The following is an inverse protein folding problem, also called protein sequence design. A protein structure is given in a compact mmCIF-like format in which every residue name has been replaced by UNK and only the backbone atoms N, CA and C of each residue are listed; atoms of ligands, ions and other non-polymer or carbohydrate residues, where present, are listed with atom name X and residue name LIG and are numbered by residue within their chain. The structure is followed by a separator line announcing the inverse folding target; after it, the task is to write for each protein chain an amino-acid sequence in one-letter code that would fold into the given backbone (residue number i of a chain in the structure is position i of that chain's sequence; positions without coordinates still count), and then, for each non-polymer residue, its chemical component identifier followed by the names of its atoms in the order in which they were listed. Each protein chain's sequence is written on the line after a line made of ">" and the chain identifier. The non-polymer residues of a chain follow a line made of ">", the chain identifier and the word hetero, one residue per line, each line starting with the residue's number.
data_IF_396945970136
#
_entry.id   IF_396945970136
#
_cell.length_a   1.000
_cell.length_b   1.000
_cell.length_c   1.000
_cell.angle_alpha   90.00
_cell.angle_beta   90.00
_cell.angle_gamma   90.00
#
_symmetry.space_group_name_H-M   'P 1'
#
loop_
_entity.id
_entity.type
_entity.pdbx_description
1 polymer ?
#
# COMPACT_ATOMS: atom_id res chain seq x y z
N UNK A 1 -0.50 -65.88 -32.33
CA UNK A 1 -1.47 -65.59 -31.42
C UNK A 1 -3.14 -66.36 -31.46
N UNK A 2 -3.26 -66.22 -29.89
CA UNK A 2 -5.31 -66.54 -29.97
C UNK A 2 -5.97 -65.98 -31.41
N UNK A 3 -6.76 -65.91 -31.92
CA UNK A 3 -7.81 -65.61 -32.93
C UNK A 3 -8.14 -64.04 -32.35
N UNK A 4 -8.21 -63.09 -33.42
CA UNK A 4 -8.97 -62.19 -33.06
C UNK A 4 -8.02 -60.89 -31.86
N UNK A 5 -6.86 -61.37 -31.43
CA UNK A 5 -5.90 -60.89 -30.94
C UNK A 5 -5.20 -59.51 -31.43
N UNK A 6 -4.83 -58.31 -30.67
CA UNK A 6 -4.66 -57.19 -31.72
C UNK A 6 -2.91 -57.18 -31.79
N UNK A 7 -2.21 -56.52 -33.00
CA UNK A 7 -1.18 -56.87 -32.50
C UNK A 7 -0.45 -55.49 -31.84
N UNK A 8 0.05 -55.62 -30.85
CA UNK A 8 0.49 -54.22 -30.20
C UNK A 8 2.14 -54.20 -30.66
N UNK A 9 1.86 -52.62 -30.76
CA UNK A 9 3.53 -52.12 -31.43
C UNK A 9 3.86 -51.38 -29.87
N UNK A 10 5.19 -51.45 -30.13
CA UNK A 10 5.93 -51.10 -28.82
C UNK A 10 6.23 -48.99 -29.09
N UNK A 11 6.40 -48.49 -30.41
CA UNK A 11 5.86 -47.52 -30.66
C UNK A 11 4.73 -46.97 -30.94
N UNK A 12 3.88 -47.27 -29.59
CA UNK A 12 2.39 -47.29 -29.98
C UNK A 12 1.87 -45.79 -29.12
N UNK A 13 2.88 -45.61 -28.16
CA UNK A 13 2.98 -44.40 -27.18
C UNK A 13 3.65 -43.24 -27.93
N UNK A 14 4.13 -43.29 -29.48
CA UNK A 14 4.91 -42.42 -29.67
C UNK A 14 7.14 -42.07 -29.53
N UNK A 15 6.90 -42.81 -28.99
CA UNK A 15 8.31 -43.14 -28.42
C UNK A 15 9.10 -44.08 -28.74
N UNK A 16 9.12 -44.09 -30.25
CA UNK A 16 9.94 -45.34 -31.31
C UNK A 16 10.99 -46.15 -30.49
N UNK A 17 11.98 -45.90 -29.83
CA UNK A 17 12.97 -46.46 -29.10
C UNK A 17 13.42 -46.95 -27.52
N UNK A 18 12.45 -46.14 -26.85
CA UNK A 18 12.94 -46.00 -24.98
C UNK A 18 11.77 -47.00 -24.60
N UNK A 19 10.92 -47.55 -25.03
CA UNK A 19 9.64 -48.71 -24.48
C UNK A 19 10.18 -49.88 -25.44
N UNK A 20 9.22 -51.01 -24.51
CA UNK A 20 9.19 -52.33 -24.35
C UNK A 20 7.80 -52.81 -24.59
N UNK A 21 7.11 -53.63 -25.04
CA UNK A 21 5.95 -53.95 -25.00
C UNK A 21 6.00 -55.25 -23.56
N UNK A 22 5.42 -54.65 -22.47
CA UNK A 22 5.24 -55.50 -21.33
C UNK A 22 4.12 -55.83 -20.91
N UNK A 23 4.12 -57.40 -20.05
CA UNK A 23 2.31 -57.38 -19.59
C UNK A 23 2.36 -57.03 -18.41
N UNK A 24 1.16 -56.85 -18.61
CA UNK A 24 0.86 -55.55 -17.24
C UNK A 24 -0.47 -55.82 -16.15
N UNK A 25 -0.35 -56.80 -15.21
CA UNK A 25 0.97 -57.39 -14.42
C UNK A 25 1.76 -58.04 -14.72
N UNK A 26 2.65 -58.49 -14.64
CA UNK A 26 3.28 -60.16 -14.90
C UNK A 26 2.66 -61.02 -15.00
N UNK A 27 3.13 -61.29 -16.66
CA UNK A 27 2.59 -62.74 -16.81
C UNK A 27 0.80 -62.56 -17.50
N UNK A 28 0.40 -61.17 -17.20
CA UNK A 28 -0.92 -61.42 -17.36
C UNK A 28 -1.67 -61.96 -18.99
N UNK A 29 -2.80 -61.84 -18.78
CA UNK A 29 -3.05 -62.20 -20.17
C UNK A 29 -2.98 -63.72 -20.49
N UNK A 30 -2.58 -64.40 -20.06
CA UNK A 30 -1.69 -65.65 -20.42
C UNK A 30 -1.38 -65.79 -22.05
N UNK A 31 -0.95 -67.66 -22.38
CA UNK A 31 -0.27 -68.14 -23.35
C UNK A 31 -1.30 -67.11 -24.55
N UNK A 32 -0.44 -66.42 -25.45
CA UNK A 32 -0.64 -65.88 -26.39
C UNK A 32 -2.04 -65.45 -27.04
N UNK A 33 -1.62 -64.38 -25.99
CA UNK A 33 -3.04 -62.76 -25.71
C UNK A 33 -2.12 -61.79 -25.43
N UNK A 34 -2.29 -60.93 -26.22
CA UNK A 34 -1.63 -59.19 -26.59
C UNK A 34 -2.44 -58.65 -25.68
N UNK A 35 -3.32 -58.63 -25.38
CA UNK A 35 -4.42 -57.78 -24.36
C UNK A 35 -3.32 -57.21 -23.19
N UNK A 36 -3.23 -58.17 -22.63
CA UNK A 36 -2.28 -57.97 -21.35
C UNK A 36 -0.78 -56.77 -21.51
N UNK A 37 -1.01 -56.75 -22.92
CA UNK A 37 0.57 -56.01 -23.05
C UNK A 37 0.36 -54.70 -22.85
N UNK A 38 1.56 -53.49 -22.24
CA UNK A 38 1.39 -52.03 -22.50
C UNK A 38 3.08 -51.90 -22.52
N UNK A 39 2.96 -50.57 -23.61
CA UNK A 39 4.55 -50.02 -23.85
C UNK A 39 5.15 -49.69 -22.55
N UNK A 40 6.42 -49.64 -21.93
CA UNK A 40 6.83 -48.88 -21.07
C UNK A 40 8.22 -49.08 -21.02
N UNK A 41 8.97 -48.39 -20.20
CA UNK A 41 10.35 -48.52 -20.01
C UNK A 41 10.74 -49.61 -19.79
N UNK A 42 11.77 -50.36 -20.81
CA UNK A 42 12.25 -51.76 -19.90
C UNK A 42 12.87 -52.29 -18.91
N UNK A 43 12.67 -53.01 -18.58
CA UNK A 43 12.40 -53.79 -17.08
C UNK A 43 13.33 -54.90 -17.07
N UNK A 44 14.42 -54.89 -17.97
CA UNK A 44 15.39 -56.70 -18.33
C UNK A 44 15.68 -57.09 -16.80
N UNK A 45 14.96 -58.41 -16.85
CA UNK A 45 15.45 -59.23 -15.31
C UNK A 45 14.56 -58.41 -13.91
N UNK A 46 13.27 -57.91 -14.23
CA UNK A 46 12.95 -57.05 -13.17
C UNK A 46 10.88 -57.39 -13.32
N UNK A 47 10.02 -56.77 -12.37
CA UNK A 47 9.24 -56.75 -12.27
C UNK A 47 8.38 -55.73 -13.23
N UNK A 48 8.46 -55.99 -14.66
CA UNK A 48 7.21 -54.88 -15.37
C UNK A 48 7.30 -53.50 -14.49
N UNK A 49 7.18 -52.48 -15.05
CA UNK A 49 6.64 -51.06 -14.78
C UNK A 49 5.43 -51.26 -15.61
N UNK A 50 4.57 -51.38 -14.85
CA UNK A 50 2.96 -50.97 -14.74
C UNK A 50 1.73 -49.92 -14.62
N UNK A 51 2.98 -49.23 -14.15
CA UNK A 51 2.51 -47.37 -13.92
C UNK A 51 1.55 -47.59 -14.90
N UNK A 52 -0.07 -46.83 -14.58
CA UNK A 52 -0.20 -46.31 -14.96
C UNK A 52 -0.92 -44.50 -15.23
N UNK A 53 -0.14 -43.86 -16.23
CA UNK A 53 0.05 -42.52 -16.44
C UNK A 53 -1.54 -41.92 -15.97
N UNK A 54 -1.17 -40.88 -15.23
CA UNK A 54 -2.56 -40.09 -15.26
C UNK A 54 -2.50 -38.97 -15.81
N UNK A 55 -3.72 -38.38 -16.37
CA UNK A 55 -3.95 -37.28 -17.33
C UNK A 55 -4.01 -35.72 -15.81
N UNK A 56 -2.99 -34.81 -16.99
CA UNK A 56 -2.37 -33.51 -15.73
C UNK A 56 -3.89 -33.22 -15.28
N UNK A 57 -3.90 -32.68 -14.05
CA UNK A 57 -4.70 -32.08 -13.78
C UNK A 57 -4.44 -30.36 -13.09
N UNK A 58 -5.34 -29.24 -13.69
CA UNK A 58 -5.50 -28.11 -12.59
C UNK A 58 -5.35 -28.32 -11.14
N UNK A 59 -4.06 -28.04 -10.33
CA UNK A 59 -4.53 -27.96 -8.72
C UNK A 59 -4.57 -27.08 -7.92
N UNK A 60 -4.56 -25.92 -8.85
CA UNK A 60 -4.63 -24.34 -8.28
C UNK A 60 -4.83 -23.06 -9.12
N UNK A 61 -5.64 -22.00 -8.79
CA UNK A 61 -5.24 -20.89 -9.57
C UNK A 61 -5.88 -19.67 -9.08
N UNK A 62 -5.02 -18.64 -8.88
CA UNK A 62 -5.47 -17.36 -8.83
C UNK A 62 -5.93 -16.55 -9.87
N UNK A 63 -6.95 -15.49 -9.97
CA UNK A 63 -7.93 -15.39 -8.74
C UNK A 63 -8.53 -16.62 -8.53
N UNK A 64 -9.04 -16.22 -6.74
CA UNK A 64 -10.00 -17.77 -6.63
C UNK A 64 -11.42 -18.29 -7.32
N UNK A 65 -11.89 -19.25 -7.16
CA UNK A 65 -13.20 -18.74 -7.59
C UNK A 65 -14.01 -17.75 -7.00
N UNK A 66 -15.48 -17.00 -7.93
CA UNK A 66 -16.03 -16.36 -7.41
C UNK A 66 -15.02 -15.23 -6.47
N UNK A 67 -13.81 -14.87 -6.86
CA UNK A 67 -13.42 -14.12 -5.80
C UNK A 67 -13.90 -12.85 -6.35
N UNK A 68 -14.39 -11.73 -5.26
CA UNK A 68 -14.80 -10.02 -5.64
C UNK A 68 -13.58 -9.23 -5.32
N UNK A 69 -13.94 -7.82 -5.61
CA UNK A 69 -13.05 -6.86 -5.66
C UNK A 69 -11.57 -6.93 -6.61
N UNK A 70 -11.54 -7.69 -7.72
CA UNK A 70 -10.43 -8.60 -7.93
C UNK A 70 -9.56 -7.05 -8.82
N UNK A 71 -8.35 -6.59 -8.75
CA UNK A 71 -7.69 -5.75 -9.02
C UNK A 71 -7.92 -5.59 -11.02
N UNK A 72 -8.14 -4.66 -11.36
CA UNK A 72 -8.24 -4.14 -12.71
C UNK A 72 -6.97 -4.58 -13.73
N UNK A 73 -5.50 -5.11 -13.03
CA UNK A 73 -4.57 -5.61 -13.80
C UNK A 73 -4.28 -6.83 -12.89
N UNK A 74 -4.77 -7.50 -12.53
CA UNK A 74 -4.22 -8.80 -12.14
C UNK A 74 -4.17 -10.12 -13.07
N UNK A 75 -2.85 -10.53 -12.90
CA UNK A 75 -2.32 -11.69 -13.73
C UNK A 75 -3.22 -13.14 -13.10
N UNK A 76 -3.11 -13.79 -13.62
CA UNK A 76 -4.25 -15.06 -13.29
C UNK A 76 -3.03 -16.08 -13.48
N UNK A 77 -3.13 -16.81 -12.42
CA UNK A 77 -2.02 -18.09 -11.98
C UNK A 77 -2.75 -19.39 -12.41
N UNK A 78 -2.29 -20.40 -12.68
CA UNK A 78 -2.63 -21.49 -12.92
C UNK A 78 -1.75 -22.46 -12.56
N UNK A 79 -1.68 -23.96 -11.69
CA UNK A 79 -0.58 -24.93 -11.18
C UNK A 79 -1.56 -25.92 -11.54
N UNK A 80 -0.73 -26.88 -11.43
CA UNK A 80 -0.60 -28.32 -12.09
C UNK A 80 0.22 -29.51 -11.06
N UNK A 81 -1.00 -30.62 -11.21
CA UNK A 81 -0.59 -31.55 -10.46
C UNK A 81 0.97 -32.20 -10.91
N UNK A 82 1.05 -32.25 -12.57
CA UNK A 82 2.50 -32.38 -12.72
C UNK A 82 3.24 -31.53 -13.71
N UNK A 83 4.44 -31.99 -14.67
CA UNK A 83 5.05 -30.68 -15.49
C UNK A 83 4.21 -31.36 -16.60
N UNK A 84 4.06 -29.99 -17.65
CA UNK A 84 3.08 -29.56 -18.39
C UNK A 84 3.87 -29.06 -19.95
N UNK A 85 3.06 -29.18 -20.77
CA UNK A 85 3.60 -27.88 -21.66
C UNK A 85 2.36 -27.04 -22.33
N UNK A 86 2.42 -26.33 -22.59
CA UNK A 86 1.10 -25.31 -22.87
C UNK A 86 1.15 -24.88 -24.26
N UNK A 87 0.52 -24.91 -25.39
CA UNK A 87 0.50 -24.16 -26.61
C UNK A 87 -0.61 -23.12 -27.13
N UNK A 88 0.07 -22.32 -27.85
CA UNK A 88 -1.29 -21.44 -28.66
C UNK A 88 -1.98 -20.41 -27.60
N UNK A 89 -3.40 -20.90 -27.40
CA UNK A 89 -4.12 -20.15 -27.06
C UNK A 89 -5.30 -20.93 -25.81
N UNK A 90 -3.84 -21.99 -25.00
CA UNK A 90 -4.13 -22.52 -24.31
C UNK A 90 -5.47 -22.25 -22.86
N UNK A 91 -5.47 -21.17 -22.66
CA UNK A 91 -6.81 -20.68 -22.14
C UNK A 91 -7.14 -19.23 -22.78
N UNK A 92 -8.74 -19.44 -22.08
CA UNK A 92 -9.00 -18.12 -23.07
C UNK A 92 -9.41 -17.39 -22.17
N UNK A 93 -9.60 -15.68 -21.43
CA UNK A 93 -9.86 -15.17 -20.50
C UNK A 93 -10.75 -14.13 -21.09
N UNK A 94 -12.14 -14.65 -21.13
CA UNK A 94 -13.44 -13.90 -21.33
C UNK A 94 -13.90 -12.86 -20.51
N UNK A 95 -14.41 -11.83 -20.38
CA UNK A 95 -14.91 -10.85 -19.69
C UNK A 95 -16.15 -10.23 -20.32
N UNK A 96 -17.34 -9.70 -19.15
CA UNK A 96 -18.70 -9.53 -19.89
C UNK A 96 -18.57 -8.47 -20.75
N UNK A 97 -18.12 -6.69 -20.17
CA UNK A 97 -17.78 -6.13 -21.25
C UNK A 97 -16.61 -5.79 -21.57
N UNK A 98 -15.38 -5.87 -21.14
CA UNK A 98 -14.26 -5.90 -21.57
C UNK A 98 -13.50 -6.88 -23.00
N UNK A 99 -14.79 -8.00 -23.02
CA UNK A 99 -14.20 -9.09 -23.56
C UNK A 99 -13.77 -10.17 -23.58
N UNK A 100 -13.04 -10.61 -25.03
CA UNK A 100 -11.77 -11.39 -24.68
C UNK A 100 -10.56 -10.76 -25.01
N UNK A 101 -9.49 -11.55 -23.88
CA UNK A 101 -8.62 -10.17 -23.63
C UNK A 101 -6.93 -11.44 -24.54
N UNK A 102 -6.50 -10.85 -25.00
CA UNK A 102 -5.17 -11.29 -25.18
C UNK A 102 -3.98 -11.18 -23.81
N UNK A 103 -3.17 -12.27 -23.95
CA UNK A 103 -2.49 -12.36 -22.92
C UNK A 103 -0.67 -12.94 -23.07
N UNK A 104 0.13 -12.60 -22.46
CA UNK A 104 1.36 -13.27 -22.23
C UNK A 104 1.04 -14.32 -21.28
N UNK A 105 2.15 -15.35 -21.61
CA UNK A 105 2.55 -16.47 -20.85
C UNK A 105 3.87 -16.59 -20.35
N UNK A 106 3.87 -17.09 -18.74
CA UNK A 106 5.65 -17.11 -18.00
C UNK A 106 5.01 -18.19 -17.34
N UNK A 107 6.85 -18.58 -16.78
CA UNK A 107 6.75 -19.78 -16.07
C UNK A 107 6.64 -21.10 -16.48
N UNK A 108 6.35 -21.80 -15.76
CA UNK A 108 6.55 -23.29 -16.12
C UNK A 108 7.08 -24.39 -15.55
N UNK A 109 7.04 -25.65 -15.58
CA UNK A 109 5.94 -26.45 -16.00
C UNK A 109 4.85 -26.84 -15.23
N UNK A 110 5.17 -26.61 -13.83
CA UNK A 110 3.95 -26.45 -13.22
C UNK A 110 3.11 -25.12 -13.07
N UNK A 111 3.50 -24.63 -12.52
CA UNK A 111 3.05 -22.99 -12.67
C UNK A 111 3.13 -22.19 -13.83
N UNK A 112 1.97 -21.67 -14.15
CA UNK A 112 2.02 -20.40 -15.22
C UNK A 112 1.16 -19.72 -14.28
N UNK A 113 1.53 -18.27 -15.12
CA UNK A 113 1.67 -17.15 -15.13
C UNK A 113 0.91 -16.41 -16.51
N UNK A 114 -0.20 -16.42 -16.39
CA UNK A 114 -0.82 -15.52 -17.40
C UNK A 114 -1.30 -14.18 -17.50
N UNK A 115 -0.79 -13.24 -18.09
CA UNK A 115 -0.83 -11.75 -17.80
C UNK A 115 -1.62 -11.02 -18.98
N UNK A 116 -2.48 -10.51 -19.01
CA UNK A 116 -3.38 -10.03 -19.56
C UNK A 116 -2.81 -8.89 -20.41
N UNK A 117 -2.56 -8.24 -21.94
CA UNK A 117 -1.93 -7.31 -22.45
C UNK A 117 -2.65 -5.90 -21.93
N UNK A 118 -4.05 -6.16 -22.22
CA UNK A 118 -5.03 -4.99 -21.08
C UNK A 118 -5.54 -5.47 -20.14
N UNK A 119 -5.36 -3.93 -19.57
CA UNK A 119 -6.61 -4.03 -17.84
C UNK A 119 -7.87 -4.66 -18.41
N UNK A 120 -8.73 -5.61 -17.37
CA UNK A 120 -9.89 -5.89 -17.23
C UNK A 120 -10.86 -4.07 -17.22
N UNK A 121 -11.90 -4.42 -17.61
CA UNK A 121 -13.34 -3.00 -17.18
C UNK A 121 -13.46 -3.41 -15.86
N UNK A 122 -13.60 -1.97 -14.67
CA UNK A 122 -13.95 -2.50 -13.46
C UNK A 122 -15.25 -2.92 -13.55
N UNK A 123 -16.08 -3.49 -12.69
CA UNK A 123 -17.21 -4.33 -12.24
C UNK A 123 -17.78 -5.58 -12.65
N UNK A 124 -16.67 -6.34 -13.43
CA UNK A 124 -17.33 -7.03 -14.50
C UNK A 124 -17.10 -8.56 -14.40
N UNK A 125 -17.74 -9.73 -14.11
CA UNK A 125 -17.33 -10.74 -14.23
C UNK A 125 -16.46 -11.28 -15.78
N UNK A 126 -15.21 -11.37 -15.14
CA UNK A 126 -14.48 -12.68 -16.15
C UNK A 126 -14.51 -13.85 -16.09
N UNK A 127 -14.13 -14.95 -17.29
CA UNK A 127 -14.53 -16.38 -16.69
C UNK A 127 -12.94 -16.53 -17.96
N UNK A 128 -12.23 -17.53 -16.65
CA UNK A 128 -10.91 -18.02 -17.38
C UNK A 128 -11.56 -19.74 -18.39
N UNK A 129 -10.82 -20.14 -18.67
CA UNK A 129 -11.41 -21.33 -19.82
C UNK A 129 -10.01 -21.82 -19.74
N UNK A 130 -9.64 -23.37 -19.28
CA UNK A 130 -8.35 -23.77 -19.64
C UNK A 130 -8.70 -24.79 -20.48
N UNK A 131 -7.94 -25.03 -21.90
CA UNK A 131 -7.91 -25.55 -23.34
C UNK A 131 -7.55 -27.15 -22.99
N UNK A 132 -8.48 -28.05 -22.61
CA UNK A 132 -7.60 -29.42 -22.58
C UNK A 132 -6.82 -30.01 -23.64
N UNK A 133 -7.18 -29.47 -24.77
CA UNK A 133 -6.63 -30.04 -26.16
C UNK A 133 -5.10 -29.06 -26.67
N UNK A 134 -4.77 -27.92 -25.74
CA UNK A 134 -3.42 -27.05 -25.63
C UNK A 134 -2.73 -27.68 -24.39
N UNK A 135 -2.92 -28.81 -23.82
CA UNK A 135 -1.97 -28.78 -22.52
C UNK A 135 -2.08 -29.90 -22.35
N UNK A 136 -0.51 -30.57 -22.51
CA UNK A 136 0.00 -32.06 -22.73
C UNK A 136 1.04 -32.08 -21.28
N UNK A 137 1.19 -33.56 -20.76
CA UNK A 137 2.10 -33.64 -19.69
C UNK A 137 3.22 -33.89 -20.35
N UNK A 138 4.42 -33.80 -19.75
CA UNK A 138 5.94 -34.01 -20.34
C UNK A 138 6.46 -35.38 -19.74
N UNK A 139 6.08 -36.15 -19.24
CA UNK A 139 6.34 -37.57 -19.17
C UNK A 139 6.30 -38.50 -20.60
N UNK A 140 6.57 -39.87 -20.40
CA UNK A 140 7.01 -40.51 -21.57
C UNK A 140 6.02 -42.54 -21.41
N UNK A 141 5.01 -41.96 -19.98
CA UNK A 141 4.25 -43.57 -19.68
C UNK A 141 3.10 -43.13 -20.44
N UNK A 142 2.43 -42.55 -21.05
CA UNK A 142 1.62 -42.17 -22.06
C UNK A 142 0.68 -43.78 -22.67
N UNK A 143 -0.63 -43.50 -23.11
CA UNK A 143 -1.53 -42.31 -22.97
C UNK A 143 -2.37 -42.38 -21.34
N UNK A 144 -2.67 -41.33 -21.03
CA UNK A 144 -3.21 -39.82 -20.83
C UNK A 144 -2.73 -38.59 -21.30
N UNK A 145 -1.92 -37.96 -22.39
CA UNK A 145 -1.13 -37.34 -22.21
C UNK A 145 -2.03 -35.75 -21.96
N UNK A 146 -2.87 -35.93 -22.30
CA UNK A 146 -4.20 -34.24 -22.39
C UNK A 146 -4.41 -34.18 -20.73
N UNK A 147 -4.84 -32.41 -20.51
CA UNK A 147 -5.58 -32.33 -19.49
C UNK A 147 -7.03 -32.91 -19.47
N UNK A 148 -7.00 -33.44 -18.38
CA UNK A 148 -8.36 -34.69 -17.77
C UNK A 148 -9.67 -34.15 -18.21
N UNK A 149 -9.63 -32.75 -18.10
CA UNK A 149 -10.97 -32.37 -18.08
C UNK A 149 -11.00 -30.91 -18.13
N UNK A 150 -11.68 -29.80 -18.94
CA UNK A 150 -11.85 -28.23 -19.24
C UNK A 150 -12.16 -27.96 -17.95
N UNK A 151 -11.14 -27.11 -17.75
CA UNK A 151 -11.29 -26.44 -15.77
C UNK A 151 -11.64 -24.59 -16.49
N UNK A 152 -12.52 -24.22 -15.67
CA UNK A 152 -13.17 -23.20 -15.64
C UNK A 152 -14.04 -22.29 -14.65
N UNK A 153 -13.01 -21.49 -14.54
CA UNK A 153 -13.81 -20.56 -13.04
C UNK A 153 -13.83 -19.09 -13.23
N UNK A 154 -14.27 -18.18 -12.41
CA UNK A 154 -15.07 -16.74 -12.65
C UNK A 154 -14.38 -16.27 -11.00
N UNK A 155 -14.18 -14.82 -11.69
CA UNK A 155 -14.01 -13.76 -10.82
C UNK A 155 -14.76 -12.62 -11.16
N UNK A 156 -15.07 -11.53 -10.55
CA UNK A 156 -15.67 -9.96 -10.60
C UNK A 156 -14.39 -9.40 -10.10
N UNK A 157 -14.39 -8.26 -11.29
CA UNK A 157 -13.10 -6.87 -11.11
C UNK A 157 -14.03 -5.91 -10.00
N UNK A 158 -12.77 -5.59 -9.28
CA UNK A 158 -13.22 -4.15 -8.09
C UNK A 158 -13.92 -2.82 -9.31
N UNK A 159 -14.77 -2.43 -8.09
CA UNK A 159 -14.97 -0.97 -8.86
C UNK A 159 -14.10 -0.11 -9.01
N UNK A 160 -14.38 0.96 -10.01
CA UNK A 160 -13.48 1.96 -10.74
C UNK A 160 -12.77 2.78 -9.13
N UNK A 161 -11.72 2.68 -8.67
CA UNK A 161 -11.00 2.95 -8.14
C UNK A 161 -11.08 4.80 -7.75
N UNK A 162 -11.39 5.08 -6.47
CA UNK A 162 -11.80 6.27 -6.06
C UNK A 162 -10.52 6.93 -6.24
N UNK A 163 -10.30 7.94 -7.02
CA UNK A 163 -8.63 8.94 -7.39
C UNK A 163 -9.07 10.20 -6.76
N UNK A 164 -10.56 10.12 -6.26
CA UNK A 164 -10.54 11.39 -5.42
C UNK A 164 -10.02 11.02 -3.62
N UNK A 165 -9.52 9.84 -3.18
CA UNK A 165 -9.23 9.89 -2.08
C UNK A 165 -7.87 10.31 -1.88
N UNK A 166 -7.80 10.76 -0.65
CA UNK A 166 -6.42 11.43 -0.48
C UNK A 166 -5.96 10.60 0.83
N UNK A 167 -4.49 11.44 0.86
CA UNK A 167 -3.52 10.88 2.47
C UNK A 167 -3.92 11.98 3.08
N UNK A 168 -4.66 11.61 4.56
CA UNK A 168 -5.36 13.16 5.04
C UNK A 168 -4.36 13.38 6.33
N UNK A 169 -3.24 12.38 6.87
CA UNK A 169 -3.09 12.41 8.00
C UNK A 169 -1.59 11.46 8.26
N UNK A 170 -0.72 11.70 8.58
CA UNK A 170 0.82 10.68 8.24
C UNK A 170 1.30 11.03 9.91
N UNK A 171 1.66 9.70 11.04
CA UNK A 171 1.76 9.98 12.30
C UNK A 171 3.63 8.74 11.91
N UNK A 172 4.53 9.21 12.15
CA UNK A 172 5.48 8.59 11.43
C UNK A 172 6.85 8.29 12.80
N UNK A 173 6.28 8.63 13.50
CA UNK A 173 7.50 9.29 14.91
C UNK A 173 6.69 9.64 16.28
N UNK A 174 6.89 8.45 17.17
CA UNK A 174 5.71 8.49 18.21
C UNK A 174 6.52 8.21 19.09
N UNK A 175 6.26 8.82 20.42
CA UNK A 175 7.63 9.09 21.84
C UNK A 175 7.69 7.80 22.07
N UNK A 176 8.85 7.35 21.92
CA UNK A 176 9.78 6.41 22.48
C UNK A 176 9.84 4.97 21.72
N UNK A 177 9.14 4.57 21.50
CA UNK A 177 9.11 3.31 21.21
C UNK A 177 8.01 3.33 19.95
N UNK A 178 7.59 3.58 18.73
CA UNK A 178 6.79 3.63 17.30
C UNK A 178 6.12 2.80 18.03
N UNK A 179 4.82 2.84 18.24
CA UNK A 179 3.71 1.73 19.16
C UNK A 179 2.22 2.91 18.61
N UNK A 180 2.26 3.81 18.15
CA UNK A 180 1.33 4.56 17.57
C UNK A 180 0.86 5.31 16.16
N UNK A 181 1.96 4.25 14.73
CA UNK A 181 1.69 5.14 14.03
C UNK A 181 0.95 5.22 13.14
N UNK A 182 0.73 5.62 12.24
CA UNK A 182 -0.89 5.95 11.14
C UNK A 182 -0.43 6.36 10.19
N UNK A 183 -1.20 5.64 9.08
CA UNK A 183 -1.65 6.83 7.46
C UNK A 183 -2.98 6.91 7.71
N UNK A 184 -3.78 8.06 7.53
CA UNK A 184 -5.13 8.26 7.04
C UNK A 184 -5.00 8.43 5.88
N UNK A 185 -6.59 7.60 4.98
CA UNK A 185 -6.67 8.69 4.39
C UNK A 185 -8.35 9.14 4.30
N UNK A 186 -8.43 9.80 3.04
CA UNK A 186 -9.96 10.41 3.36
C UNK A 186 -10.68 10.51 2.11
N UNK A 187 -12.18 10.54 1.99
CA UNK A 187 -12.67 10.11 0.66
C UNK A 187 -13.49 11.57 0.16
N UNK A 188 -12.91 13.00 1.05
CA UNK A 188 -13.74 14.07 0.72
C UNK A 188 -15.23 13.86 1.18
N UNK A 189 -15.18 13.14 2.55
CA UNK A 189 -16.69 13.27 3.08
C UNK A 189 -17.90 12.63 2.47
N UNK A 190 -17.38 11.61 1.33
CA UNK A 190 -18.39 10.95 0.80
C UNK A 190 -19.18 9.81 1.68
N UNK A 191 -17.83 9.04 2.59
CA UNK A 191 -18.35 8.02 3.49
C UNK A 191 -18.51 6.56 2.47
N UNK A 192 -18.54 5.42 3.02
CA UNK A 192 -18.42 3.87 2.90
C UNK A 192 -17.84 4.17 1.42
N UNK A 193 -16.76 5.16 0.68
CA UNK A 193 -15.98 4.53 0.09
C UNK A 193 -14.95 3.27 -0.40
N UNK A 194 -15.72 2.42 -1.09
CA UNK A 194 -14.67 1.43 -1.52
C UNK A 194 -13.49 1.45 -2.22
N UNK A 195 -12.31 0.95 -1.65
CA UNK A 195 -10.60 1.37 -1.66
C UNK A 195 -9.71 0.00 -2.89
N UNK A 196 -10.83 -0.25 -3.34
CA UNK A 196 -10.67 -1.65 -4.29
C UNK A 196 -9.58 -1.19 -5.90
N UNK A 197 -8.62 -1.13 -6.21
CA UNK A 197 -7.54 -1.32 -6.81
C UNK A 197 -6.74 0.05 -6.42
N UNK A 198 -6.42 0.39 -4.98
CA UNK A 198 -5.76 1.56 -4.54
C UNK A 198 -4.88 0.33 -3.76
N UNK A 199 -3.74 1.00 -3.63
CA UNK A 199 -2.34 0.98 -2.63
C UNK A 199 -1.61 1.63 -2.12
N UNK A 200 -1.33 1.37 -0.83
CA UNK A 200 -0.03 2.30 -0.23
C UNK A 200 1.42 1.67 -0.99
N UNK A 201 2.36 2.53 -1.08
CA UNK A 201 3.57 2.07 -0.97
C UNK A 201 4.48 3.31 -0.03
N UNK A 202 5.35 2.70 0.78
CA UNK A 202 6.08 3.45 1.19
C UNK A 202 7.53 3.13 0.71
N UNK A 203 8.40 4.31 1.02
CA UNK A 203 9.52 4.52 0.11
C UNK A 203 10.44 4.82 0.95
N UNK A 204 11.95 4.04 1.11
CA UNK A 204 12.87 4.98 1.92
C UNK A 204 13.52 6.00 1.26
N UNK A 205 13.79 7.12 2.06
CA UNK A 205 14.52 8.13 1.39
C UNK A 205 15.96 8.12 1.27
N UNK A 206 16.45 7.18 2.35
CA UNK A 206 18.18 7.08 2.50
C UNK A 206 18.38 6.33 0.61
N UNK A 207 17.43 5.39 -0.03
CA UNK A 207 17.97 4.92 -1.17
C UNK A 207 17.08 4.60 -2.30
N UNK A 208 16.05 5.62 -2.06
CA UNK A 208 14.91 5.83 -3.10
C UNK A 208 14.15 4.74 -3.65
N UNK A 209 14.24 3.77 -2.96
CA UNK A 209 13.30 2.40 -2.89
C UNK A 209 12.22 2.05 -1.92
N UNK A 210 11.01 1.26 -2.62
CA UNK A 210 9.70 0.54 -2.14
C UNK A 210 10.13 -0.02 -0.80
N UNK A 211 10.24 0.15 0.62
CA UNK A 211 10.24 -1.29 1.43
C UNK A 211 8.82 -2.03 1.46
N UNK A 212 7.72 -1.17 1.54
CA UNK A 212 6.12 -1.88 1.53
C UNK A 212 5.15 -0.98 0.69
N UNK A 213 4.72 -2.49 0.58
CA UNK A 213 3.52 -1.88 -0.50
C UNK A 213 2.27 -2.82 0.39
N UNK A 214 1.01 -1.90 0.34
CA UNK A 214 0.13 -2.51 1.11
C UNK A 214 -1.44 -2.41 0.47
N UNK A 215 -1.86 -3.09 -0.18
CA UNK A 215 -3.35 -3.54 -1.27
C UNK A 215 -4.63 -3.05 0.10
N UNK A 216 -5.23 -2.27 -0.73
CA UNK A 216 -6.36 -1.54 0.16
C UNK A 216 -7.88 -2.03 -0.88
N UNK A 217 -7.58 -3.20 -1.58
CA UNK A 217 -8.77 -4.17 -1.96
C UNK A 217 -9.54 -4.95 -0.75
N UNK A 218 -11.05 -4.43 -0.86
CA UNK A 218 -11.82 -5.20 -0.08
C UNK A 218 -12.12 -4.53 1.34
N UNK A 219 -11.24 -2.99 1.52
CA UNK A 219 -11.44 -2.05 2.36
C UNK A 219 -12.47 -1.17 1.68
N UNK A 220 -13.25 -0.16 2.69
CA UNK A 220 -14.09 0.80 2.75
C UNK A 220 -13.43 1.76 3.65
N UNK A 221 -13.68 3.60 3.34
CA UNK A 221 -14.08 4.39 4.58
C UNK A 221 -14.69 4.22 5.09
N UNK A 222 -14.81 4.60 6.35
CA UNK A 222 -15.97 4.60 7.40
C UNK A 222 -17.16 5.43 6.70
N UNK A 223 -18.08 5.62 7.45
CA UNK A 223 -19.61 6.71 7.65
C UNK A 223 -19.16 8.53 7.15
N UNK A 224 -18.05 9.11 7.93
CA UNK A 224 -17.51 9.78 7.60
C UNK A 224 -16.45 10.31 6.55
N UNK A 225 -15.90 9.01 6.06
CA UNK A 225 -15.27 9.36 5.26
C UNK A 225 -13.24 9.04 5.40
N UNK A 226 -13.07 8.40 6.76
CA UNK A 226 -11.42 8.05 7.02
C UNK A 226 -11.46 6.72 6.83
N UNK A 227 -10.48 6.24 6.62
CA UNK A 227 -10.42 5.11 7.06
C UNK A 227 -8.71 4.74 7.34
N UNK A 228 -8.25 4.40 8.25
CA UNK A 228 -6.86 4.38 9.00
C UNK A 228 -6.22 2.61 8.85
N UNK A 229 -4.79 3.49 8.35
CA UNK A 229 -4.32 1.57 8.27
C UNK A 229 -2.74 2.54 9.70
N UNK A 230 -2.41 1.58 10.62
CA UNK A 230 -1.38 1.13 11.44
C UNK A 230 -1.85 0.41 12.24
N UNK A 231 -0.96 0.89 13.67
CA UNK A 231 -0.35 -0.19 14.71
C UNK A 231 -2.15 -0.27 15.60
N UNK A 232 -2.00 -1.53 16.17
CA UNK A 232 -2.69 -1.25 17.53
C UNK A 232 -3.61 -0.56 18.04
N UNK A 233 -2.80 0.94 18.55
CA UNK A 233 -3.12 1.49 19.62
C UNK A 233 -3.87 2.29 18.55
N UNK A 234 -3.71 3.08 17.59
CA UNK A 234 -4.77 4.00 17.26
C UNK A 234 -6.25 3.40 16.90
N UNK A 235 -6.38 2.30 16.86
CA UNK A 235 -7.82 1.25 16.54
C UNK A 235 -8.04 1.57 15.03
N UNK A 236 -7.14 0.92 14.52
CA UNK A 236 -6.81 1.09 12.73
C UNK A 236 -7.69 0.24 12.41
N UNK A 237 -8.73 0.77 10.40
CA UNK A 237 -9.22 -0.35 9.82
C UNK A 237 -8.79 -1.55 9.48
N UNK A 238 -7.25 -1.09 9.17
CA UNK A 238 -6.37 -1.93 9.07
C UNK A 238 -5.15 -2.56 9.73
N UNK A 239 -4.62 -3.46 10.21
CA UNK A 239 -3.56 -3.41 11.69
C UNK A 239 -2.18 -3.33 10.73
N UNK A 240 -1.08 -2.96 10.87
CA UNK A 240 0.04 -2.86 10.70
C UNK A 240 0.85 -3.50 12.01
N UNK A 241 1.93 -3.58 11.57
CA UNK A 241 3.13 -3.99 12.81
C UNK A 241 3.38 -2.99 13.07
N UNK A 242 4.15 -2.57 14.45
CA UNK A 242 4.61 -1.49 14.98
C UNK A 242 5.97 -1.37 14.17
N UNK A 243 6.21 0.12 14.01
CA UNK A 243 7.41 0.38 13.67
C UNK A 243 7.27 0.56 11.51
N UNK A 244 6.23 0.26 10.96
CA UNK A 244 5.85 0.26 9.70
C UNK A 244 6.30 1.27 8.70
N UNK A 245 6.29 2.65 9.62
CA UNK A 245 6.71 3.55 9.08
C UNK A 245 8.16 3.55 9.47
N UNK A 246 9.24 4.73 8.55
CA UNK A 246 10.19 4.82 9.22
C UNK A 246 10.15 5.86 9.49
N UNK A 247 10.73 6.52 10.59
CA UNK A 247 11.38 8.17 11.06
C UNK A 247 12.53 9.02 10.67
N UNK A 248 12.58 8.59 9.17
CA UNK A 248 13.66 9.57 8.50
C UNK A 248 13.30 10.23 7.65
N UNK A 249 13.98 10.59 6.28
CA UNK A 249 12.59 11.55 5.38
C UNK A 249 12.30 10.78 4.27
N UNK A 250 11.16 10.23 4.44
CA UNK A 250 10.51 9.27 3.41
C UNK A 250 9.10 9.73 2.85
N UNK A 251 8.60 8.49 2.17
CA UNK A 251 7.38 8.69 1.97
C UNK A 251 6.42 7.79 1.38
N UNK A 252 5.09 8.03 1.93
CA UNK A 252 3.64 7.24 1.88
C UNK A 252 3.38 7.77 0.59
N UNK A 253 3.08 6.62 -0.56
CA UNK A 253 2.50 7.20 -1.61
C UNK A 253 1.22 6.30 -2.00
N UNK A 254 0.30 6.83 -2.55
CA UNK A 254 -1.04 6.54 -2.90
C UNK A 254 -1.41 5.97 -4.33
N UNK A 255 -1.18 4.32 -4.85
CA UNK A 255 -1.75 4.26 -6.70
C UNK A 255 -2.75 4.02 -6.35
N UNK A 256 -3.37 3.63 -7.77
CA UNK A 256 -3.96 3.08 -8.63
C UNK A 256 -3.15 1.63 -9.00
N UNK A 257 -3.65 0.76 -9.16
CA UNK A 257 -3.06 -0.41 -9.69
C UNK A 257 -2.99 -2.11 -8.45
N UNK A 258 -2.30 -2.62 -9.04
CA UNK A 258 -2.01 -3.70 -8.36
C UNK A 258 -0.81 -4.38 -7.64
N UNK A 259 -1.24 -4.93 -6.60
CA UNK A 259 0.52 -5.00 -5.62
C UNK A 259 1.66 -5.80 -6.54
N UNK A 260 0.72 -6.68 -7.16
CA UNK A 260 2.79 -7.15 -7.90
C UNK A 260 3.11 -6.42 -8.93
N UNK A 261 2.13 -4.89 -9.50
CA UNK A 261 3.57 -3.96 -9.79
C UNK A 261 3.98 -3.01 -8.98
N UNK A 262 4.27 -3.32 -7.54
CA UNK A 262 5.13 -2.52 -6.85
C UNK A 262 5.45 -3.55 -5.90
N UNK A 263 6.75 -4.71 -6.19
CA UNK A 263 7.34 -4.97 -5.38
C UNK A 263 8.18 -4.25 -4.77
N UNK A 264 8.52 -5.20 -3.25
CA UNK A 264 9.46 -4.29 -2.29
C UNK A 264 11.03 -3.97 -3.17
N UNK A 265 12.15 -3.01 -2.76
CA UNK A 265 12.97 -2.52 -3.71
C UNK A 265 12.80 -2.29 -5.02
N UNK A 266 11.61 -1.66 -5.48
CA UNK A 266 11.57 -1.06 -6.87
C UNK A 266 11.93 0.67 -6.41
N UNK A 267 12.29 1.02 -7.42
CA UNK A 267 12.48 3.35 -8.14
C UNK A 267 11.28 3.27 -7.64
N UNK A 268 11.37 4.60 -7.54
CA UNK A 268 10.18 5.50 -7.33
C UNK A 268 9.45 5.13 -8.69
N UNK A 269 8.41 5.32 -9.08
CA UNK A 269 7.61 5.52 -10.10
C UNK A 269 6.40 6.92 -9.93
N UNK A 270 5.99 7.29 -10.96
CA UNK A 270 5.09 8.04 -11.28
C UNK A 270 3.66 7.48 -11.69
N UNK A 271 3.67 6.37 -12.40
CA UNK A 271 2.72 5.68 -12.86
C UNK A 271 1.63 5.35 -12.10
N UNK A 272 0.31 5.37 -12.58
CA UNK A 272 -0.61 5.15 -11.35
C UNK A 272 -1.01 5.95 -10.17
N UNK A 273 0.42 7.43 -9.47
CA UNK A 273 0.50 7.37 -8.43
C UNK A 273 -0.89 8.69 -8.39
N UNK A 274 -1.31 8.47 -7.42
CA UNK A 274 -2.22 9.12 -6.88
C UNK A 274 -2.17 10.39 -5.86
N UNK A 275 -1.43 10.05 -5.02
CA UNK A 275 -1.45 11.51 -3.92
C UNK A 275 0.24 10.58 -3.43
N UNK A 276 0.76 11.71 -2.90
CA UNK A 276 1.77 11.57 -1.85
C UNK A 276 2.24 12.24 -0.58
N UNK A 277 2.38 11.84 0.54
CA UNK A 277 3.35 12.53 1.11
C UNK A 277 4.78 12.40 1.50
N UNK A 278 5.74 13.31 1.85
CA UNK A 278 7.22 13.34 1.88
C UNK A 278 7.05 14.13 3.11
N UNK A 279 7.88 12.88 4.14
CA UNK A 279 7.94 13.42 5.61
C UNK A 279 9.10 13.85 6.24
N UNK A 280 9.89 14.51 7.32
CA UNK A 280 10.87 14.57 7.67
C UNK A 280 11.07 15.89 7.33
N UNK A 281 12.33 15.90 8.13
CA UNK A 281 13.13 17.56 7.80
C UNK A 281 13.54 18.25 6.37
N UNK A 282 12.81 18.94 5.87
CA UNK A 282 12.79 19.52 4.47
C UNK A 282 14.02 19.53 3.35
N UNK A 283 15.07 20.32 4.14
CA UNK A 283 16.47 20.09 4.26
C UNK A 283 17.18 18.87 3.64
N UNK A 284 16.40 17.98 4.30
CA UNK A 284 17.54 16.48 4.63
C UNK A 284 16.61 15.51 3.07
N UNK A 285 15.09 15.23 2.74
CA UNK A 285 14.42 15.26 1.75
C UNK A 285 15.48 14.79 0.32
N UNK A 286 15.64 13.55 -0.31
CA UNK A 286 16.31 13.45 -1.27
C UNK A 286 15.02 14.15 -2.46
N UNK A 287 15.97 14.43 -3.88
CA UNK A 287 15.04 15.14 -4.84
C UNK A 287 14.06 14.28 -5.53
N UNK A 288 14.25 12.91 -5.40
CA UNK A 288 13.60 11.67 -6.06
C UNK A 288 12.50 11.34 -5.41
N UNK A 289 12.11 11.27 -3.64
CA UNK A 289 11.51 11.35 -3.08
C UNK A 289 10.45 12.85 -3.32
N UNK A 290 11.11 13.94 -3.76
CA UNK A 290 10.49 14.61 -3.52
C UNK A 290 9.28 15.25 -5.50
N UNK A 291 9.95 14.07 -6.17
CA UNK A 291 9.69 14.02 -7.70
C UNK A 291 7.54 13.38 -7.31
N UNK A 292 7.68 12.64 -6.14
CA UNK A 292 6.44 12.35 -5.70
C UNK A 292 5.30 13.33 -5.90
N UNK A 293 5.65 14.40 -5.38
CA UNK A 293 5.17 15.60 -4.93
C UNK A 293 4.96 16.43 -6.15
N UNK A 294 3.74 17.60 -6.37
CA UNK A 294 4.14 18.36 -7.21
C UNK A 294 5.10 19.38 -7.81
N UNK A 295 5.09 19.88 -8.58
CA UNK A 295 6.74 21.05 -8.89
C UNK A 295 6.30 21.87 -8.35
N UNK A 296 7.77 22.02 -7.13
CA UNK A 296 8.30 23.38 -6.34
C UNK A 296 7.52 22.96 -4.91
N UNK A 297 6.67 21.77 -4.07
CA UNK A 297 6.16 21.55 -2.89
C UNK A 297 8.04 21.07 -2.42
N UNK A 298 7.34 20.71 -0.77
CA UNK A 298 8.43 20.36 0.16
C UNK A 298 8.34 19.11 0.51
N UNK A 299 9.09 18.56 1.42
CA UNK A 299 8.95 17.60 2.60
C UNK A 299 8.40 18.47 4.09
N UNK A 300 7.56 18.00 4.45
CA UNK A 300 6.24 18.27 5.99
C UNK A 300 7.76 17.56 7.39
N UNK A 301 7.77 18.29 7.84
CA UNK A 301 7.92 18.01 9.24
C UNK A 301 7.38 18.04 9.99
N UNK A 302 6.48 16.72 10.96
CA UNK A 302 6.16 16.41 11.83
C UNK A 302 6.35 17.08 13.38
N UNK A 303 7.83 17.15 13.46
CA UNK A 303 8.45 18.14 14.56
C UNK A 303 8.60 19.60 14.36
N UNK A 304 7.92 20.27 13.52
CA UNK A 304 8.53 21.10 12.75
C UNK A 304 7.81 22.23 13.77
N UNK A 305 7.18 22.24 14.74
CA UNK A 305 6.09 22.59 16.01
C UNK A 305 7.49 22.40 17.14
N UNK A 306 8.10 21.96 17.29
CA UNK A 306 9.35 21.94 18.74
C UNK A 306 8.63 21.15 19.64
N UNK A 307 7.31 19.88 19.25
CA UNK A 307 7.02 19.07 19.60
C UNK A 307 6.94 17.71 19.74
N UNK A 308 8.50 17.61 19.88
CA UNK A 308 9.08 15.68 19.44
C UNK A 308 8.01 14.86 19.80
N UNK A 309 8.06 13.76 18.14
CA UNK A 309 7.73 12.72 18.58
C UNK A 309 5.83 13.10 18.87
N UNK A 310 5.41 14.00 19.19
CA UNK A 310 4.02 13.83 19.67
C UNK A 310 2.78 14.59 18.63
N UNK A 311 3.03 14.76 17.74
CA UNK A 311 2.25 15.81 16.39
C UNK A 311 2.45 14.41 15.30
N UNK A 312 1.47 14.65 14.80
CA UNK A 312 1.23 13.86 13.16
C UNK A 312 1.17 15.16 12.04
N UNK A 313 1.44 14.70 10.95
CA UNK A 313 1.31 15.55 9.79
C UNK A 313 -0.46 15.33 9.27
N UNK A 314 -0.87 16.61 9.25
CA UNK A 314 -2.56 16.62 9.04
C UNK A 314 -3.00 17.68 8.01
N UNK A 315 -3.44 17.19 6.70
CA UNK A 315 -4.27 18.52 6.26
C UNK A 315 -5.02 19.13 6.46
N UNK A 316 -5.05 20.21 6.41
CA UNK A 316 -5.94 21.25 7.15
C UNK A 316 -6.02 22.33 6.45
N UNK A 317 -7.93 22.30 6.10
CA UNK A 317 -9.16 21.34 6.62
C UNK A 317 -8.72 20.09 5.84
N UNK A 318 -9.52 18.56 6.62
CA UNK A 318 -9.28 17.54 6.11
C UNK A 318 -9.69 17.70 4.24
N UNK A 319 -8.63 16.48 3.57
CA UNK A 319 -8.93 17.16 2.10
C UNK A 319 -8.29 17.82 1.58
N UNK A 320 -7.73 19.01 2.22
CA UNK A 320 -7.33 20.29 1.52
C UNK A 320 -6.12 20.17 1.00
N UNK A 321 -6.09 21.48 0.20
CA UNK A 321 -4.51 21.21 -1.02
C UNK A 321 -4.45 20.19 -2.40
N UNK A 322 -5.64 19.15 -2.42
CA UNK A 322 -5.40 18.53 -3.58
C UNK A 322 -3.67 17.39 -3.63
N UNK A 323 -4.23 16.43 -4.35
CA UNK A 323 -3.07 15.59 -4.61
C UNK A 323 -2.10 15.94 -4.94
N UNK A 324 -1.02 15.22 -4.30
CA UNK A 324 0.72 15.31 -3.91
C UNK A 324 1.08 16.79 -3.66
N UNK A 325 0.25 17.35 -2.53
CA UNK A 325 0.65 18.62 -2.09
C UNK A 325 0.95 18.62 -0.52
N UNK A 326 2.40 19.02 -0.25
CA UNK A 326 2.08 18.88 1.37
C UNK A 326 2.22 20.59 1.49
N UNK A 327 2.14 21.33 0.98
CA UNK A 327 1.60 22.80 1.38
C UNK A 327 0.40 23.18 2.48
N UNK A 328 -0.34 22.25 2.32
CA UNK A 328 -1.96 21.95 3.02
C UNK A 328 -1.58 21.30 4.42
N UNK A 329 -0.10 20.72 5.04
CA UNK A 329 -0.08 19.91 5.68
C UNK A 329 0.33 21.06 6.93
N UNK A 330 0.06 20.12 8.23
CA UNK A 330 -0.07 20.95 9.26
C UNK A 330 0.75 20.26 10.53
N UNK A 331 1.59 20.15 11.16
CA UNK A 331 2.06 19.36 12.83
C UNK A 331 0.70 19.53 13.83
N UNK A 332 0.10 18.64 13.92
CA UNK A 332 -0.57 19.20 15.61
C UNK A 332 -0.59 17.34 16.04
N UNK A 333 -1.73 17.53 16.90
CA UNK A 333 -2.02 16.62 17.69
C UNK A 333 -2.86 15.39 16.63
N UNK A 334 -2.26 14.28 17.14
CA UNK A 334 -2.85 12.95 16.03
C UNK A 334 -4.43 12.54 16.16
N UNK A 335 -5.06 12.46 15.08
CA UNK A 335 -6.16 12.51 14.88
C UNK A 335 -7.02 11.30 14.59
N UNK A 336 -6.97 10.08 14.69
CA UNK A 336 -6.87 8.91 13.50
C UNK A 336 -8.25 8.84 13.87
N UNK A 337 -8.91 8.73 12.18
CA UNK A 337 -10.93 8.29 12.42
C UNK A 337 -11.72 9.80 12.87
N UNK A 338 -10.86 10.48 13.12
CA UNK A 338 -11.85 11.73 13.28
C UNK A 338 -11.16 13.21 12.62
N UNK A 339 -11.97 14.04 12.23
CA UNK A 339 -11.22 15.64 11.66
C UNK A 339 -10.35 16.11 12.22
N UNK A 340 -9.33 16.82 11.49
CA UNK A 340 -7.86 16.83 11.67
C UNK A 340 -8.21 18.35 12.38
N UNK A 341 -7.15 18.25 13.12
CA UNK A 341 -6.86 19.26 14.56
C UNK A 341 -6.09 20.68 13.82
N UNK A 342 -7.36 21.73 13.07
CA UNK A 342 -6.87 22.86 11.95
C UNK A 342 -6.37 23.68 12.69
N UNK A 343 -5.96 23.73 13.89
CA UNK A 343 -5.22 25.03 14.71
C UNK A 343 -4.58 26.23 14.06
N UNK A 344 -5.10 27.48 13.35
CA UNK A 344 -4.46 28.89 13.24
C UNK A 344 -3.08 28.47 14.04
N UNK A 345 -2.59 28.46 13.55
CA UNK A 345 -1.66 29.26 14.61
C UNK A 345 -1.10 30.91 14.28
N UNK A 346 -2.08 31.76 15.40
CA UNK A 346 -2.47 33.20 15.42
C UNK A 346 -0.93 33.76 16.14
N UNK A 347 -0.16 34.38 15.73
CA UNK A 347 1.04 35.05 16.51
C UNK A 347 0.51 36.00 17.59
N UNK A 348 0.98 35.50 18.63
CA UNK A 348 1.04 35.76 20.06
C UNK A 348 0.59 37.20 20.13
N UNK A 349 -0.42 37.79 20.48
CA UNK A 349 -1.00 38.69 21.15
C UNK A 349 -1.29 39.13 22.59
N UNK A 350 -1.59 40.01 23.13
CA UNK A 350 -1.17 40.90 24.73
C UNK A 350 -2.37 40.85 24.94
N UNK A 351 -3.14 39.77 25.68
CA UNK A 351 -4.80 39.82 26.00
C UNK A 351 -4.72 40.65 27.20
N UNK A 352 -4.11 40.87 27.94
CA UNK A 352 -4.40 42.11 29.35
C UNK A 352 -2.92 42.47 29.58
N UNK A 353 -3.13 43.65 30.26
CA UNK A 353 -1.83 44.37 30.97
C UNK A 353 -2.87 44.99 32.02
N UNK A 354 -1.57 44.51 33.25
CA UNK A 354 -2.23 45.56 34.36
C UNK A 354 -0.83 46.38 34.81
N UNK A 355 -0.94 47.81 34.83
CA UNK A 355 -2.14 48.67 34.78
C UNK A 355 -2.63 48.42 33.32
N UNK A 356 -4.01 48.61 33.42
CA UNK A 356 -5.13 48.50 32.19
C UNK A 356 -4.52 49.34 31.13
N UNK A 357 -4.59 49.57 29.97
CA UNK A 357 -4.70 50.84 28.62
C UNK A 357 -5.55 51.81 29.48
N UNK A 358 -4.36 52.84 29.48
CA UNK A 358 -5.02 54.14 29.28
C UNK A 358 -5.93 54.57 31.93
N UNK A 359 -4.91 53.84 32.21
CA UNK A 359 -5.21 53.52 33.28
C UNK A 359 -4.87 55.24 34.00
N UNK A 360 -5.25 56.12 35.00
CA UNK A 360 -4.83 56.91 35.81
C UNK A 360 -4.76 56.82 36.99
N UNK A 361 -3.47 57.51 37.57
CA UNK A 361 -3.54 57.61 39.22
C UNK A 361 -2.51 56.56 39.27
N UNK A 362 -1.44 55.73 38.23
CA UNK A 362 -1.08 54.82 38.45
C UNK A 362 0.00 55.20 39.22
N UNK A 363 0.77 54.21 40.41
CA UNK A 363 1.86 54.56 41.32
C UNK A 363 2.93 54.49 39.95
N UNK A 364 4.25 55.66 40.77
CA UNK A 364 5.69 55.58 39.75
C UNK A 364 6.10 54.36 39.86
N UNK A 365 5.95 53.40 41.23
CA UNK A 365 6.38 52.28 41.20
C UNK A 365 5.93 51.52 40.60
N UNK A 366 5.26 51.45 40.28
CA UNK A 366 4.08 50.18 39.78
C UNK A 366 5.13 49.51 38.75
N UNK A 367 4.96 47.73 38.99
CA UNK A 367 5.23 46.96 37.67
C UNK A 367 4.08 47.11 36.88
N UNK A 368 4.19 46.34 35.78
CA UNK A 368 3.77 46.04 34.36
C UNK A 368 3.22 44.61 34.57
N UNK A 369 1.90 43.91 34.22
CA UNK A 369 1.98 42.74 34.24
C UNK A 369 1.37 42.59 32.40
N UNK A 370 1.93 41.80 32.00
CA UNK A 370 1.47 41.45 30.40
C UNK A 370 0.93 39.57 30.16
N UNK A 371 -0.28 40.05 29.57
CA UNK A 371 -0.55 38.53 29.47
C UNK A 371 -0.74 38.16 27.94
N UNK A 372 -0.11 36.90 27.75
CA UNK A 372 0.03 36.17 26.62
C UNK A 372 -1.24 36.00 26.22
N UNK A 373 -1.62 35.68 24.60
CA UNK A 373 -2.83 34.58 24.20
C UNK A 373 -2.18 32.98 24.29
N UNK A 374 -0.70 33.22 23.91
CA UNK A 374 -0.49 31.65 24.49
C UNK A 374 1.20 31.87 25.07
N UNK A 375 2.05 31.20 24.93
CA UNK A 375 3.15 31.07 25.59
C UNK A 375 4.14 31.69 24.53
N UNK A 376 4.90 32.54 25.10
CA UNK A 376 5.89 33.10 24.18
C UNK A 376 7.25 33.19 25.14
N UNK A 377 8.70 33.35 24.33
CA UNK A 377 9.93 33.79 25.28
C UNK A 377 10.03 35.01 24.76
N UNK A 378 10.06 35.87 26.11
CA UNK A 378 10.39 37.43 25.94
C UNK A 378 11.85 37.87 25.67
N UNK A 379 12.68 38.28 24.58
CA UNK A 379 14.16 38.29 24.88
C UNK A 379 14.72 39.61 25.56
N UNK A 380 15.68 39.62 25.63
CA UNK A 380 16.20 40.62 26.86
C UNK A 380 16.01 41.96 25.27
N UNK A 381 14.95 43.03 26.03
CA UNK A 381 15.17 44.01 25.56
C UNK A 381 14.38 44.38 24.37
N UNK A 382 13.17 43.18 24.73
CA UNK A 382 12.27 43.27 23.45
C UNK A 382 10.72 43.56 23.95
N UNK A 383 10.78 43.94 25.38
CA UNK A 383 9.90 45.17 26.14
C UNK A 383 10.66 46.49 26.26
N UNK A 384 10.43 47.63 25.77
CA UNK A 384 10.71 48.97 26.26
C UNK A 384 9.31 49.72 27.28
N UNK A 385 9.87 50.52 28.15
CA UNK A 385 9.21 51.49 28.90
C UNK A 385 9.66 52.48 28.48
N UNK A 386 8.83 53.09 27.54
CA UNK A 386 8.70 54.87 27.15
C UNK A 386 8.00 55.60 28.17
N UNK A 387 8.29 56.51 28.98
CA UNK A 387 7.53 58.04 29.39
C UNK A 387 7.74 58.95 29.14
N UNK A 388 7.02 59.71 28.27
CA UNK A 388 6.91 60.73 28.12
C UNK A 388 8.50 61.64 27.95
N UNK A 389 8.80 62.68 28.68
CA UNK A 389 9.53 63.36 28.38
C UNK A 389 10.94 62.64 29.26
N UNK A 390 11.13 61.26 29.68
CA UNK A 390 12.14 60.94 30.11
C UNK A 390 12.77 59.79 28.92
N UNK A 391 12.07 59.58 27.76
CA UNK A 391 12.53 58.63 26.98
C UNK A 391 12.24 57.40 28.12
N UNK A 392 13.30 56.14 26.86
CA UNK A 392 13.27 54.56 27.80
C UNK A 392 13.87 54.20 29.35
N UNK A 393 12.72 53.78 29.64
CA UNK A 393 13.57 53.28 31.04
C UNK A 393 14.19 52.08 31.44
N UNK A 394 14.93 51.69 31.94
CA UNK A 394 15.55 50.48 32.03
C UNK A 394 14.60 49.24 32.48
N UNK A 395 14.12 48.24 32.53
CA UNK A 395 13.22 47.15 33.12
C UNK A 395 13.96 45.99 33.20
N UNK A 396 13.72 45.28 34.16
CA UNK A 396 13.57 44.22 34.74
C UNK A 396 12.61 43.47 34.50
N UNK A 397 12.59 41.80 33.66
CA UNK A 397 11.51 41.19 33.03
C UNK A 397 11.71 40.05 33.86
N UNK A 398 10.45 39.70 34.61
CA UNK A 398 10.44 38.29 35.22
C UNK A 398 9.01 37.45 34.66
N UNK A 399 9.08 36.34 35.19
CA UNK A 399 8.21 35.49 34.85
C UNK A 399 7.85 34.63 33.32
N UNK A 400 6.72 34.31 32.83
CA UNK A 400 6.59 33.20 31.63
C UNK A 400 6.19 32.24 31.94
N UNK A 401 5.96 31.21 30.68
CA UNK A 401 5.35 31.88 29.02
C UNK A 401 4.37 32.47 28.83
N UNK A 402 3.42 32.39 29.70
CA UNK A 402 2.05 32.80 29.70
C UNK A 402 2.15 34.53 30.28
N UNK A 403 2.82 34.80 31.25
CA UNK A 403 2.78 36.14 32.17
C UNK A 403 3.69 36.71 32.12
N UNK A 404 4.05 37.77 31.97
CA UNK A 404 5.70 38.49 32.41
C UNK A 404 5.05 39.60 33.52
N UNK A 405 5.83 39.95 34.49
CA UNK A 405 5.55 41.13 34.61
C UNK A 405 7.52 42.46 34.40
N UNK A 406 7.06 43.20 33.76
CA UNK A 406 7.67 44.40 33.76
C UNK A 406 7.84 45.60 35.01
N UNK A 407 9.05 45.29 35.51
CA UNK A 407 9.28 46.10 36.67
C UNK A 407 10.45 47.54 36.24
N UNK A 408 10.08 48.65 36.53
CA UNK A 408 11.50 49.85 35.96
C UNK A 408 12.11 49.59 36.82
N UNK A 409 13.22 50.17 36.55
CA UNK A 409 14.75 50.06 37.36
C UNK A 409 14.75 51.54 38.31
N UNK A 410 14.12 52.38 37.97
CA UNK A 410 13.81 53.71 38.24
C UNK A 410 12.27 53.78 38.35
N UNK A 411 11.94 54.88 39.54
CA UNK A 411 10.54 55.45 39.59
C UNK A 411 10.15 56.15 38.54
N UNK A 412 9.07 55.94 37.63
CA UNK A 412 8.84 56.44 36.62
C UNK A 412 8.41 58.27 36.88
N UNK A 413 8.42 59.04 35.88
CA UNK A 413 7.99 60.58 36.11
C UNK A 413 6.10 60.54 36.58
N UNK A 414 6.59 61.65 37.31
CA UNK A 414 5.14 61.77 37.84
C UNK A 414 4.32 63.08 36.51
N UNK A 415 2.86 62.06 35.95
CA UNK A 415 2.25 62.83 35.19
C UNK A 415 2.59 62.71 33.60
N UNK A 416 3.20 61.75 33.80
CA UNK A 416 3.76 60.53 32.54
C UNK A 416 2.85 60.15 31.60
N UNK A 417 2.42 60.11 30.51
CA UNK A 417 1.26 58.57 29.98
C UNK A 417 2.70 58.17 28.77
#
# INVERSE_FOLDING_TARGET
>A
LNAGQPQVDEAGRGDVEAHSNQRCPNGAGGARNTTGYKQNTPTPGATNDCATDTAPNVIDFSPARDAQGVASTTAIVVEFDEPVSVTGKWMTVKCVTSGTHTYNTTGGPIEFVVTPTESFAYDETCTMTVNPDLVTDQDTDDPPDKLAKKVSWSFVTGGEPADFVLINEIDADTPGTDTAEFIELYDGGRGLTALDGLLIVLYNGSNNLSYQTIDLGGFSTDEQGYFVLGDTAVTPDLVLANGFLQNGPDAVALFIGGAAQFPNNSPITLQGLLDAGVYGAPETASQDLLRLLEAGQEAADENGRGAADTHSLQRCPDGSGGQRRMDSYAPNTPTPGVPNRCEVDLSPTIISTIPAVGATGVSVYASINLTFSEAVDVASGSIRLECGTQGDLSVAISGGPLSYTVSPAAPMPQEAT
#
